data_IF_286365442510
#
_entry.id   IF_286365442510
#
_cell.length_a   1.000
_cell.length_b   1.000
_cell.length_c   1.000
_cell.angle_alpha   90.00
_cell.angle_beta   90.00
_cell.angle_gamma   90.00
#
_symmetry.space_group_name_H-M   'P 1'
#
loop_
_entity.id
_entity.type
_entity.pdbx_description
1 polymer ?
#
# COMPACT_ATOMS: atom_id res chain seq x y z
N UNK A 1 -9.05 -25.29 -5.07
CA UNK A 1 -8.41 -24.74 -4.95
C UNK A 1 -6.53 -24.58 -4.72
N UNK A 2 -6.27 -23.36 -4.06
CA UNK A 2 -4.81 -23.02 -5.13
C UNK A 2 -3.73 -22.96 -4.01
N UNK A 3 -2.64 -24.23 -4.59
CA UNK A 3 -1.91 -24.25 -3.62
C UNK A 3 -0.24 -23.98 -4.08
N UNK A 4 0.33 -23.19 -3.77
CA UNK A 4 1.94 -23.34 -4.32
C UNK A 4 3.18 -24.56 -3.46
N UNK A 5 3.49 -25.32 -4.07
CA UNK A 5 4.22 -26.50 -3.85
C UNK A 5 6.04 -25.78 -3.96
N UNK A 6 6.82 -25.98 -3.19
CA UNK A 6 8.36 -26.18 -3.22
C UNK A 6 9.09 -27.66 -3.44
N UNK A 7 9.40 -27.99 -4.24
CA UNK A 7 10.15 -29.47 -3.72
C UNK A 7 11.34 -29.67 -4.34
N UNK A 8 12.39 -30.42 -4.22
CA UNK A 8 13.52 -31.19 -4.75
C UNK A 8 13.06 -32.37 -5.35
N UNK A 9 13.42 -32.12 -7.04
CA UNK A 9 13.12 -32.98 -7.52
C UNK A 9 14.41 -33.51 -8.32
N UNK A 10 14.94 -34.97 -8.28
CA UNK A 10 15.57 -35.67 -8.80
C UNK A 10 15.90 -34.99 -10.27
N UNK A 11 17.43 -34.30 -10.46
CA UNK A 11 18.01 -33.81 -11.93
C UNK A 11 18.34 -35.66 -12.71
N UNK A 12 17.12 -35.85 -13.51
CA UNK A 12 17.12 -36.67 -14.56
C UNK A 12 16.53 -36.85 -15.38
N UNK A 13 16.47 -37.20 -16.53
CA UNK A 13 14.76 -37.04 -17.64
C UNK A 13 13.94 -38.17 -16.87
N UNK A 14 12.54 -37.45 -17.38
CA UNK A 14 11.15 -38.14 -17.11
C UNK A 14 10.95 -38.12 -15.69
N UNK A 15 11.78 -37.31 -14.65
CA UNK A 15 11.57 -36.76 -13.26
C UNK A 15 10.11 -35.55 -12.98
N UNK A 16 10.29 -34.83 -13.91
CA UNK A 16 9.27 -34.14 -14.20
C UNK A 16 7.72 -34.48 -15.10
N UNK A 17 8.14 -35.72 -15.69
CA UNK A 17 6.70 -36.36 -16.11
C UNK A 17 6.03 -37.32 -15.04
N UNK A 18 6.85 -37.60 -14.41
CA UNK A 18 6.13 -39.15 -13.25
C UNK A 18 5.71 -38.10 -12.33
N UNK A 19 6.05 -36.63 -11.81
CA UNK A 19 4.87 -36.08 -10.99
C UNK A 19 3.97 -35.32 -11.76
N UNK A 20 4.01 -34.67 -12.52
CA UNK A 20 3.12 -34.16 -13.74
C UNK A 20 1.76 -35.59 -14.03
N UNK A 21 2.56 -36.75 -14.18
CA UNK A 21 1.56 -37.64 -14.49
C UNK A 21 0.89 -38.19 -13.48
N UNK A 22 1.40 -38.14 -12.21
CA UNK A 22 0.04 -38.36 -11.00
C UNK A 22 -0.29 -37.02 -10.29
N UNK A 23 -0.06 -36.02 -10.72
CA UNK A 23 -0.82 -34.72 -10.42
C UNK A 23 -2.03 -34.76 -11.55
N UNK A 24 -1.81 -35.37 -12.76
CA UNK A 24 -2.88 -35.72 -13.67
C UNK A 24 -4.11 -36.73 -13.37
N UNK A 25 -3.57 -38.00 -12.72
CA UNK A 25 -4.22 -39.13 -12.20
C UNK A 25 -5.34 -38.73 -11.36
N UNK A 26 -4.76 -37.88 -10.20
CA UNK A 26 -5.78 -37.13 -9.32
C UNK A 26 -6.84 -35.32 -9.48
N UNK A 27 -6.73 -35.02 -10.91
CA UNK A 27 -7.65 -33.99 -11.47
C UNK A 27 -6.82 -32.93 -10.47
N UNK A 28 -5.37 -33.00 -10.16
CA UNK A 28 -4.49 -31.72 -9.92
C UNK A 28 -4.13 -31.13 -11.37
N UNK A 29 -4.38 -30.07 -11.41
CA UNK A 29 -3.83 -28.95 -12.46
C UNK A 29 -2.50 -28.30 -12.25
N UNK A 30 -1.54 -28.39 -13.24
CA UNK A 30 -0.69 -27.58 -12.65
C UNK A 30 -0.65 -26.11 -13.44
N UNK A 31 -0.63 -24.93 -12.87
CA UNK A 31 -1.14 -23.43 -13.20
C UNK A 31 0.52 -23.09 -13.74
N UNK A 32 1.22 -23.19 -12.92
CA UNK A 32 3.18 -22.45 -13.29
C UNK A 32 3.49 -23.42 -12.84
N UNK A 33 5.16 -23.47 -13.48
CA UNK A 33 5.95 -24.39 -12.90
C UNK A 33 7.24 -23.47 -13.20
N UNK A 34 8.07 -22.75 -11.90
CA UNK A 34 9.52 -22.45 -11.87
C UNK A 34 10.73 -23.15 -11.53
N UNK A 35 11.44 -23.80 -12.06
CA UNK A 35 12.58 -24.70 -11.98
C UNK A 35 14.14 -23.42 -11.53
N UNK A 36 14.88 -23.99 -10.46
CA UNK A 36 15.48 -23.24 -9.96
C UNK A 36 16.54 -24.40 -9.86
N UNK A 37 18.38 -24.13 -9.85
CA UNK A 37 19.14 -24.89 -10.05
C UNK A 37 20.06 -24.81 -8.53
N UNK A 38 20.00 -25.88 -7.90
CA UNK A 38 20.45 -26.06 -6.71
C UNK A 38 21.92 -26.70 -6.77
N UNK A 39 22.60 -27.02 -5.43
CA UNK A 39 24.23 -27.71 -5.76
C UNK A 39 23.94 -29.58 -5.30
N UNK A 40 22.33 -29.90 -5.21
CA UNK A 40 22.03 -31.16 -5.48
C UNK A 40 21.18 -31.71 -6.49
N UNK A 41 20.41 -30.86 -7.10
CA UNK A 41 19.35 -31.33 -8.26
C UNK A 41 19.09 -29.83 -8.22
N UNK A 42 17.44 -29.93 -8.90
CA UNK A 42 16.54 -29.03 -9.15
C UNK A 42 15.46 -28.50 -8.00
N UNK A 43 15.21 -27.13 -7.60
CA UNK A 43 14.03 -27.05 -6.49
C UNK A 43 13.04 -26.29 -7.84
N UNK A 44 12.20 -27.38 -7.66
CA UNK A 44 10.75 -26.91 -8.36
C UNK A 44 10.08 -25.84 -7.75
N UNK A 45 9.35 -25.37 -7.89
CA UNK A 45 8.37 -24.28 -7.57
C UNK A 45 6.77 -24.63 -8.60
N UNK A 46 5.73 -25.50 -8.25
CA UNK A 46 4.59 -25.32 -8.54
C UNK A 46 3.26 -24.48 -7.86
N UNK A 47 2.56 -24.44 -9.19
CA UNK A 47 1.24 -23.99 -8.93
C UNK A 47 0.03 -24.63 -8.94
N UNK A 48 -0.23 -25.04 -8.10
CA UNK A 48 -1.16 -26.06 -8.42
C UNK A 48 -2.75 -25.43 -7.64
N UNK A 49 -3.93 -25.91 -9.05
CA UNK A 49 -4.98 -25.99 -8.94
C UNK A 49 -5.71 -27.60 -8.20
N UNK A 50 -6.71 -27.57 -7.55
CA UNK A 50 -6.83 -28.72 -6.92
C UNK A 50 -8.79 -28.53 -6.63
N UNK A 51 -9.14 -30.03 -6.10
CA UNK A 51 -10.55 -30.31 -6.15
C UNK A 51 -10.81 -29.64 -4.72
N UNK A 52 -12.12 -29.57 -4.20
CA UNK A 52 -12.21 -29.60 -2.68
C UNK A 52 -11.85 -30.57 -1.82
N UNK A 53 -11.52 -30.84 -0.74
CA UNK A 53 -11.09 -31.46 0.24
C UNK A 53 -9.43 -32.02 -0.02
N UNK A 54 -8.94 -31.36 -0.79
CA UNK A 54 -7.21 -31.45 -0.77
C UNK A 54 -7.05 -30.96 0.30
N UNK A 55 -5.65 -31.23 1.36
CA UNK A 55 -5.07 -30.76 2.10
C UNK A 55 -3.32 -30.75 1.62
N UNK A 56 -2.39 -29.65 2.59
CA UNK A 56 -1.67 -29.63 2.39
C UNK A 56 -0.56 -30.96 2.47
N UNK A 57 -1.59 -31.94 3.46
CA UNK A 57 -0.67 -32.71 3.77
C UNK A 57 -0.68 -34.08 2.88
N UNK A 58 -1.64 -33.93 1.87
CA UNK A 58 -2.21 -35.17 0.62
C UNK A 58 -1.45 -34.46 -0.19
N UNK A 59 -1.10 -33.54 -0.54
CA UNK A 59 -0.35 -32.73 -1.27
C UNK A 59 0.69 -33.19 -1.42
N UNK A 60 1.52 -33.19 0.16
CA UNK A 60 3.31 -33.27 0.55
C UNK A 60 3.22 -34.84 0.06
N UNK A 61 2.04 -36.07 0.58
CA UNK A 61 2.48 -37.24 0.22
C UNK A 61 2.44 -37.56 -1.14
N UNK A 62 1.58 -37.05 -2.38
CA UNK A 62 1.49 -37.61 -3.59
C UNK A 62 2.77 -36.56 -4.10
N UNK A 63 3.54 -35.62 -3.68
CA UNK A 63 4.94 -35.15 -4.30
C UNK A 63 5.70 -36.33 -3.77
N UNK A 64 5.88 -36.08 -2.71
CA UNK A 64 7.09 -37.65 -2.02
C UNK A 64 6.60 -38.88 -2.68
N UNK A 65 5.38 -39.27 -3.26
CA UNK A 65 5.14 -40.29 -3.81
C UNK A 65 5.80 -40.21 -5.31
N UNK A 66 6.07 -39.11 -5.97
CA UNK A 66 6.63 -38.72 -7.26
C UNK A 66 8.02 -39.01 -6.82
N UNK A 67 8.82 -39.43 -6.00
CA UNK A 67 10.15 -39.15 -5.71
C UNK A 67 10.88 -38.03 -5.20
N UNK A 68 10.13 -36.78 -5.26
CA UNK A 68 10.42 -35.58 -4.80
C UNK A 68 10.74 -35.57 -2.93
N UNK A 69 11.59 -34.46 -2.96
CA UNK A 69 12.39 -34.73 -1.50
C UNK A 69 12.01 -33.07 -0.59
N UNK A 70 12.12 -32.76 0.46
CA UNK A 70 12.27 -31.58 1.02
C UNK A 70 10.72 -30.61 0.49
N UNK A 71 9.77 -31.38 0.90
CA UNK A 71 8.64 -30.38 -0.17
C UNK A 71 7.93 -29.68 1.06
N UNK A 72 7.66 -27.98 0.34
CA UNK A 72 7.04 -27.22 1.47
C UNK A 72 5.70 -27.24 0.45
N UNK A 73 4.34 -26.99 1.24
CA UNK A 73 2.83 -26.97 0.70
C UNK A 73 2.54 -25.72 1.60
N UNK A 74 1.87 -24.67 0.57
CA UNK A 74 1.13 -23.64 1.31
C UNK A 74 -0.24 -23.38 0.17
N UNK A 75 -1.07 -23.20 0.99
CA UNK A 75 -2.14 -22.35 0.42
C UNK A 75 -1.48 -21.09 -0.38
N UNK A 76 -2.23 -20.32 -2.03
CA UNK A 76 -2.08 -19.28 -2.07
C UNK A 76 -3.29 -18.79 -2.90
N UNK A 77 -3.51 -17.21 -3.41
CA UNK A 77 -4.21 -16.58 -4.36
C UNK A 77 -4.02 -16.99 -5.60
N UNK A 78 -4.72 -16.17 -6.46
CA UNK A 78 -4.35 -16.27 -7.97
C UNK A 78 -2.77 -14.85 -8.45
N UNK A 79 -2.80 -13.70 -7.73
CA UNK A 79 -1.76 -13.03 -8.05
C UNK A 79 -0.69 -13.68 -8.09
N UNK A 80 -0.23 -14.93 -7.24
CA UNK A 80 1.20 -15.86 -7.65
C UNK A 80 1.40 -16.36 -8.99
N UNK A 81 -0.17 -16.45 -9.88
CA UNK A 81 0.34 -16.70 -11.16
C UNK A 81 0.97 -16.28 -12.23
N UNK A 82 1.65 -14.88 -11.98
CA UNK A 82 1.88 -13.65 -12.40
C UNK A 82 3.72 -14.24 -12.04
N UNK A 83 4.36 -14.54 -13.23
CA UNK A 83 5.68 -15.04 -13.20
C UNK A 83 6.84 -14.09 -12.21
N UNK A 84 7.81 -14.49 -11.43
CA UNK A 84 8.41 -14.03 -11.05
C UNK A 84 9.24 -12.65 -11.49
N UNK A 85 9.94 -12.74 -12.72
CA UNK A 85 10.01 -11.15 -13.69
C UNK A 85 9.25 -10.25 -13.63
N UNK A 86 8.14 -10.39 -14.19
CA UNK A 86 6.79 -9.42 -14.09
C UNK A 86 6.44 -9.33 -12.29
N UNK A 87 6.96 -9.95 -11.77
CA UNK A 87 6.44 -9.13 -10.26
C UNK A 87 7.71 -8.61 -9.42
N UNK A 88 8.62 -8.90 -9.84
CA UNK A 88 9.93 -8.36 -9.40
C UNK A 88 9.72 -6.94 -10.33
N UNK A 89 9.44 -6.65 -11.78
CA UNK A 89 9.13 -5.57 -12.61
C UNK A 89 8.17 -4.43 -12.06
N UNK A 90 6.90 -5.06 -11.44
CA UNK A 90 6.43 -4.57 -10.95
C UNK A 90 6.26 -3.76 -9.65
N UNK A 91 7.38 -4.85 -8.69
CA UNK A 91 8.34 -3.64 -7.55
C UNK A 91 8.93 -2.61 -7.71
N UNK A 92 9.50 -2.96 -8.88
CA UNK A 92 10.44 -1.83 -9.54
C UNK A 92 9.57 -0.57 -9.45
N UNK A 93 8.30 -0.66 -10.56
CA UNK A 93 7.44 0.60 -10.66
C UNK A 93 7.34 1.24 -9.29
N UNK A 94 6.72 0.16 -7.92
CA UNK A 94 6.52 1.07 -6.76
C UNK A 94 7.47 1.65 -5.65
N UNK A 95 8.78 0.92 -6.04
CA UNK A 95 9.91 1.46 -5.42
C UNK A 95 10.29 2.99 -5.99
N UNK A 96 9.96 3.45 -7.51
CA UNK A 96 9.84 4.93 -8.33
C UNK A 96 9.21 5.25 -7.43
N UNK A 97 7.95 5.08 -7.13
CA UNK A 97 7.20 5.74 -6.23
C UNK A 97 7.59 6.17 -4.96
N UNK A 98 7.94 5.22 -4.23
CA UNK A 98 8.55 5.13 -3.18
C UNK A 98 9.60 4.54 -2.70
N UNK A 99 10.67 5.11 -2.61
CA UNK A 99 12.03 4.09 -2.20
C UNK A 99 12.20 3.37 -0.77
N UNK A 100 11.82 3.60 -0.21
CA UNK A 100 11.98 3.00 1.18
C UNK A 100 11.01 1.45 1.73
N UNK A 101 9.93 1.45 0.60
CA UNK A 101 8.76 0.37 0.98
C UNK A 101 9.78 -0.99 0.31
N UNK A 102 11.25 -1.37 0.23
CA UNK A 102 12.08 -2.48 -0.20
C UNK A 102 11.64 -3.63 0.77
N UNK A 103 11.63 -3.31 1.91
CA UNK A 103 11.85 -4.64 2.93
C UNK A 103 10.14 -5.16 2.54
N UNK A 104 8.87 -4.21 2.50
CA UNK A 104 7.43 -4.48 2.30
C UNK A 104 7.56 -5.20 0.97
N UNK A 105 8.64 -5.03 -0.33
CA UNK A 105 8.28 -5.52 -1.30
C UNK A 105 8.80 -6.35 -1.34
N UNK A 106 10.04 -6.81 -0.63
CA UNK A 106 10.59 -8.07 -0.88
C UNK A 106 9.38 -9.07 0.01
N UNK A 107 9.01 -8.92 1.53
CA UNK A 107 8.11 -9.67 2.25
C UNK A 107 6.87 -10.20 1.00
N UNK A 108 6.63 -9.08 -0.06
CA UNK A 108 4.78 -9.21 -0.73
C UNK A 108 5.79 -10.60 -1.41
N UNK A 109 7.08 -10.10 -2.31
CA UNK A 109 7.71 -11.79 -3.45
C UNK A 109 8.02 -12.10 -2.65
N UNK A 110 7.99 -12.69 -1.56
CA UNK A 110 8.42 -14.11 -0.44
C UNK A 110 7.79 -15.16 -0.73
N UNK A 111 8.46 -16.24 -1.62
CA UNK A 111 7.81 -17.23 -2.02
C UNK A 111 7.50 -18.78 -1.13
N UNK A 112 8.65 -18.40 -0.29
CA UNK A 112 8.84 -19.35 1.13
C UNK A 112 9.24 -18.68 2.18
N UNK A 113 9.80 -19.34 2.94
CA UNK A 113 10.65 -19.08 4.24
C UNK A 113 11.75 -18.46 3.65
N UNK A 114 12.57 -19.41 2.75
CA UNK A 114 13.55 -19.44 2.40
C UNK A 114 13.79 -19.32 0.94
N UNK A 115 15.00 -18.49 0.56
CA UNK A 115 15.50 -17.91 -0.81
C UNK A 115 16.12 -18.46 -1.47
N UNK A 116 15.54 -19.51 -2.88
CA UNK A 116 16.86 -20.26 -3.36
C UNK A 116 17.95 -19.09 -3.92
N UNK A 117 18.62 -19.41 -4.58
CA UNK A 117 20.15 -18.16 -4.59
C UNK A 117 19.55 -17.54 -6.11
N UNK A 118 18.76 -17.82 -7.08
CA UNK A 118 18.23 -16.96 -7.82
C UNK A 118 17.37 -15.89 -6.88
N UNK A 119 16.61 -16.24 -6.32
CA UNK A 119 15.65 -15.01 -5.37
C UNK A 119 16.52 -14.32 -4.82
N UNK A 120 17.64 -15.15 -4.22
CA UNK A 120 18.61 -13.76 -3.15
C UNK A 120 19.28 -12.88 -4.73
N UNK A 121 19.53 -13.58 -5.60
CA UNK A 121 19.96 -12.61 -6.51
C UNK A 121 18.89 -11.41 -6.88
N UNK A 122 18.05 -11.76 -7.38
CA UNK A 122 16.98 -10.17 -7.36
C UNK A 122 16.44 -9.77 -6.28
N UNK A 123 16.53 -10.11 -5.25
CA UNK A 123 16.28 -9.68 -3.76
C UNK A 123 17.46 -8.41 -3.85
N UNK A 124 18.85 -8.81 -3.76
CA UNK A 124 19.96 -7.87 -3.48
C UNK A 124 20.15 -7.29 -5.01
N UNK A 125 19.60 -7.06 -6.12
CA UNK A 125 19.36 -5.89 -7.28
C UNK A 125 18.40 -5.13 -7.17
N UNK A 126 17.10 -5.64 -6.06
CA UNK A 126 16.09 -4.73 -6.01
C UNK A 126 16.62 -3.76 -4.88
N UNK A 127 17.13 -4.17 -3.32
CA UNK A 127 17.59 -3.04 -2.86
C UNK A 127 18.97 -2.94 -3.04
N UNK A 128 19.67 -2.99 -4.21
CA UNK A 128 20.84 -2.13 -4.84
C UNK A 128 19.78 -0.83 -5.61
N UNK A 129 18.66 -0.83 -6.38
CA UNK A 129 17.45 -0.05 -6.92
C UNK A 129 16.75 0.66 -5.94
N UNK A 130 16.52 -0.05 -4.92
CA UNK A 130 16.02 1.03 -3.70
C UNK A 130 16.90 1.94 -3.64
N UNK A 131 18.44 1.83 -2.56
CA UNK A 131 19.07 2.23 -2.28
C UNK A 131 19.44 3.73 -3.23
N UNK A 132 19.47 3.33 -4.56
CA UNK A 132 19.56 4.35 -5.72
C UNK A 132 18.66 5.66 -5.93
N UNK A 133 17.60 4.81 -5.71
CA UNK A 133 16.62 5.25 -5.33
C UNK A 133 16.27 6.45 -4.33
N UNK A 134 16.30 6.12 -3.09
CA UNK A 134 16.38 7.04 -1.84
C UNK A 134 17.32 7.93 -1.78
N UNK A 135 18.65 7.79 -2.57
CA UNK A 135 20.08 8.49 -2.64
C UNK A 135 18.87 9.97 -3.50
N UNK A 136 18.69 9.41 -4.66
CA UNK A 136 18.44 10.10 -5.70
C UNK A 136 17.26 11.50 -5.20
N UNK A 137 16.51 10.55 -4.24
CA UNK A 137 14.74 11.41 -3.63
C UNK A 137 15.05 12.16 -2.56
N UNK A 138 16.05 12.19 -1.99
CA UNK A 138 16.51 12.95 -0.78
C UNK A 138 15.87 12.23 0.87
N UNK A 139 15.70 10.82 0.32
CA UNK A 139 14.65 10.51 1.73
C UNK A 139 15.05 11.07 2.76
N UNK A 140 14.39 11.75 4.20
CA UNK A 140 15.22 12.37 5.31
C UNK A 140 15.44 10.62 6.43
N UNK A 141 16.59 10.62 6.48
CA UNK A 141 16.92 9.75 7.31
C UNK A 141 16.28 9.93 9.29
N UNK A 142 15.76 8.82 9.47
CA UNK A 142 15.34 8.76 10.74
C UNK A 142 15.58 7.89 11.32
N UNK A 143 14.84 8.07 13.23
CA UNK A 143 15.45 6.73 14.53
C UNK A 143 15.04 5.79 14.00
N UNK A 144 15.88 4.46 14.03
CA UNK A 144 15.59 3.46 13.88
C UNK A 144 14.58 2.97 14.95
N UNK A 145 13.89 1.78 15.21
CA UNK A 145 13.54 1.01 16.14
C UNK A 145 14.29 0.67 17.00
N UNK A 146 14.12 0.77 18.43
CA UNK A 146 15.16 0.57 19.45
C UNK A 146 16.16 1.67 19.39
N UNK A 147 16.44 2.40 19.02
CA UNK A 147 17.03 3.79 19.13
C UNK A 147 16.77 5.40 20.01
N UNK A 148 15.29 4.71 20.33
CA UNK A 148 14.71 5.42 21.69
C UNK A 148 13.26 4.39 21.90
N UNK A 149 13.02 5.21 22.94
CA UNK A 149 11.34 5.20 23.37
C UNK A 149 10.62 6.27 22.72
N UNK A 150 9.37 5.59 22.16
CA UNK A 150 8.60 7.04 21.29
C UNK A 150 7.89 7.72 22.52
N UNK A 151 7.92 8.44 23.05
CA UNK A 151 7.12 9.38 23.50
C UNK A 151 6.00 10.24 22.95
N UNK A 152 4.56 9.85 23.90
CA UNK A 152 3.57 10.57 23.07
C UNK A 152 2.86 12.22 23.33
N UNK A 153 2.96 13.16 22.38
CA UNK A 153 2.50 14.33 23.53
C UNK A 153 1.39 14.91 22.27
N UNK A 154 0.57 15.65 22.41
CA UNK A 154 -0.30 16.88 21.75
C UNK A 154 0.48 17.10 20.66
N UNK A 155 0.36 16.84 19.22
CA UNK A 155 0.96 18.05 18.09
C UNK A 155 0.63 19.56 18.06
N UNK A 156 0.98 20.33 17.92
CA UNK A 156 1.35 21.74 17.31
C UNK A 156 1.12 21.99 15.71
N UNK A 157 1.38 23.40 15.64
CA UNK A 157 1.32 23.73 14.15
C UNK A 157 3.04 23.71 13.70
N UNK A 158 3.98 23.81 14.76
CA UNK A 158 5.48 23.59 14.83
C UNK A 158 5.56 22.10 14.51
N UNK A 159 4.96 21.24 15.14
CA UNK A 159 5.16 20.05 14.27
C UNK A 159 5.57 19.44 12.71
N UNK A 160 4.58 20.37 12.02
CA UNK A 160 4.35 20.35 10.41
C UNK A 160 5.55 19.90 9.63
N UNK A 161 6.72 20.51 9.84
CA UNK A 161 7.70 19.91 9.33
C UNK A 161 8.62 18.31 9.82
N UNK A 162 8.36 18.48 10.99
CA UNK A 162 8.67 16.92 11.27
C UNK A 162 7.50 15.95 10.73
N UNK A 163 6.22 16.62 10.81
CA UNK A 163 5.22 15.27 9.87
C UNK A 163 5.26 15.36 8.72
N UNK A 164 5.91 16.25 7.71
CA UNK A 164 6.01 16.05 6.40
C UNK A 164 7.56 15.05 6.40
N UNK A 165 8.52 14.90 7.04
CA UNK A 165 9.38 14.06 7.06
C UNK A 165 8.84 12.59 7.39
N UNK A 166 8.38 12.51 8.21
CA UNK A 166 7.99 11.24 9.02
C UNK A 166 7.04 11.01 7.98
N UNK A 167 6.16 11.59 7.18
CA UNK A 167 5.31 10.69 6.03
C UNK A 167 6.41 10.69 4.81
N UNK A 168 7.28 11.20 4.43
CA UNK A 168 8.40 10.93 3.32
C UNK A 168 9.35 9.58 3.91
N UNK A 169 9.01 9.23 5.20
CA UNK A 169 9.78 8.32 5.65
C UNK A 169 8.83 6.57 5.26
N UNK A 170 7.41 7.32 5.93
CA UNK A 170 6.46 5.61 5.32
C UNK A 170 5.92 5.00 3.93
N UNK A 171 6.28 4.16 3.77
CA UNK A 171 6.11 3.39 2.83
C UNK A 171 4.60 3.99 2.00
N UNK A 172 4.88 3.71 0.51
CA UNK A 172 3.20 4.11 -0.55
C UNK A 172 2.15 3.24 0.38
N UNK A 173 2.65 2.23 0.62
CA UNK A 173 1.00 1.07 0.94
C UNK A 173 1.02 2.14 2.48
N UNK A 174 1.88 2.11 3.83
CA UNK A 174 1.12 2.87 5.09
C UNK A 174 0.68 4.65 4.12
N UNK A 175 1.13 5.13 3.25
CA UNK A 175 0.50 6.50 2.95
C UNK A 175 -1.29 6.13 2.36
N UNK A 176 -1.08 5.46 1.55
CA UNK A 176 -2.62 4.69 1.24
C UNK A 176 -3.51 4.49 1.83
N UNK A 177 -3.05 3.14 2.32
CA UNK A 177 -3.67 3.16 4.06
C UNK A 177 -4.11 3.95 4.67
N UNK A 178 -3.90 5.34 5.11
CA UNK A 178 -3.72 7.06 5.86
C UNK A 178 -4.52 7.15 4.94
N UNK A 179 -4.69 7.49 3.68
CA UNK A 179 -5.35 8.60 3.12
C UNK A 179 -6.60 7.59 2.26
N UNK A 180 -6.57 6.79 1.56
CA UNK A 180 -7.23 5.85 1.06
C UNK A 180 -7.11 6.55 -0.79
N UNK A 181 -5.93 6.95 -0.96
CA UNK A 181 -5.82 7.51 -1.92
C UNK A 181 -4.39 7.93 -2.35
N UNK A 182 -3.79 7.68 -3.38
CA UNK A 182 -2.35 7.90 -3.48
C UNK A 182 -1.81 9.29 -3.18
N UNK A 183 -1.17 9.61 -2.67
CA UNK A 183 -0.14 10.64 -1.76
C UNK A 183 0.79 10.83 -1.57
N UNK A 184 1.60 10.54 -2.56
CA UNK A 184 3.29 10.50 -2.55
C UNK A 184 3.95 11.72 -1.68
N UNK A 185 3.21 12.68 -1.63
CA UNK A 185 3.86 13.87 -0.83
C UNK A 185 2.73 15.12 -0.02
N UNK A 186 3.24 15.14 1.02
CA UNK A 186 2.64 15.81 2.25
C UNK A 186 2.76 17.72 2.21
N UNK A 187 2.13 18.27 1.21
CA UNK A 187 2.68 19.78 1.56
C UNK A 187 2.03 20.65 3.04
N UNK A 188 3.15 20.75 3.08
CA UNK A 188 3.13 22.25 4.26
C UNK A 188 2.28 22.41 5.10
N UNK A 189 1.35 23.00 4.29
CA UNK A 189 -0.22 23.41 4.18
C UNK A 189 -1.01 22.15 4.77
N UNK A 190 -0.95 21.16 4.43
CA UNK A 190 -1.73 19.91 4.56
C UNK A 190 -1.09 19.53 6.34
N UNK A 191 0.29 19.49 6.11
CA UNK A 191 0.81 19.00 7.38
C UNK A 191 0.11 19.71 8.58
N UNK A 192 0.57 21.13 8.89
CA UNK A 192 0.19 22.19 10.07
C UNK A 192 -1.15 21.59 10.05
N UNK A 193 -2.19 21.65 8.68
CA UNK A 193 -3.76 21.20 9.63
C UNK A 193 -3.72 19.47 10.31
N UNK A 194 -2.93 19.10 9.73
CA UNK A 194 -2.87 17.64 9.91
C UNK A 194 -2.55 17.24 11.97
N UNK A 195 -1.42 18.56 12.02
CA UNK A 195 -0.82 18.71 13.10
C UNK A 195 -1.47 19.16 14.25
N UNK A 196 -2.75 20.30 13.60
CA UNK A 196 -3.32 21.45 14.65
C UNK A 196 -4.74 21.02 13.87
N UNK A 197 -5.27 20.30 13.77
CA UNK A 197 -7.36 20.20 13.36
C UNK A 197 -8.28 21.56 13.84
N UNK A 198 -8.45 21.96 12.89
CA UNK A 198 -9.80 22.93 13.62
C UNK A 198 -10.76 22.31 14.30
N UNK A 199 -10.91 22.77 15.17
CA UNK A 199 -12.20 21.48 16.68
C UNK A 199 -11.42 20.09 16.54
N UNK A 200 -10.65 19.79 16.71
CA UNK A 200 -9.85 18.36 16.74
C UNK A 200 -8.47 18.39 17.26
N UNK A 201 -7.98 17.57 17.26
CA UNK A 201 -6.59 16.93 18.15
C UNK A 201 -6.16 16.10 17.13
N UNK A 202 -4.44 16.61 17.62
CA UNK A 202 -3.59 15.20 17.03
C UNK A 202 -2.42 14.79 18.21
N UNK A 203 -1.93 13.64 17.84
CA UNK A 203 -1.03 13.31 19.16
C UNK A 203 0.14 12.51 18.03
N UNK A 204 1.13 13.34 18.44
CA UNK A 204 2.90 12.70 17.80
C UNK A 204 3.17 11.69 18.69
N UNK A 205 3.71 11.00 18.12
CA UNK A 205 4.96 9.78 18.30
C UNK A 205 6.58 10.67 18.01
N UNK A 206 7.05 10.96 19.27
CA UNK A 206 8.80 11.35 18.55
C UNK A 206 9.33 10.96 19.72
N UNK A 207 10.81 10.89 18.87
CA UNK A 207 12.29 10.40 19.46
C UNK A 207 12.95 10.98 19.37
N UNK A 208 13.63 11.80 20.37
CA UNK A 208 14.23 13.17 20.21
C UNK A 208 13.26 14.29 19.21
N UNK A 209 13.82 15.08 18.33
CA UNK A 209 13.00 16.02 17.43
C UNK A 209 12.39 15.26 16.51
N UNK A 210 12.67 14.13 16.21
CA UNK A 210 12.09 13.21 15.09
C UNK A 210 10.47 12.90 15.29
N UNK A 211 9.34 12.97 14.60
CA UNK A 211 8.30 12.17 14.59
C UNK A 211 8.62 10.95 13.96
N UNK A 212 7.78 9.61 14.46
CA UNK A 212 8.04 8.18 14.35
C UNK A 212 6.66 7.78 13.77
N UNK A 213 5.40 8.61 14.06
CA UNK A 213 4.04 8.35 14.24
C UNK A 213 3.19 9.76 14.78
N UNK A 214 1.37 9.73 13.91
CA UNK A 214 1.12 10.08 14.55
C UNK A 214 -0.74 9.84 14.53
N UNK A 215 -1.30 10.41 15.62
CA UNK A 215 -2.89 9.87 15.09
C UNK A 215 -3.79 11.31 15.29
N UNK A 216 -4.99 11.59 14.46
CA UNK A 216 -5.98 12.95 14.18
C UNK A 216 -6.60 12.48 14.62
N UNK A 217 -7.79 13.09 15.53
CA UNK A 217 -9.07 13.19 15.42
C UNK A 217 -9.68 14.39 15.30
N UNK A 218 -10.34 14.78 13.96
CA UNK A 218 -10.98 15.96 13.41
C UNK A 218 -12.81 15.67 13.52
N UNK A 219 -13.08 16.77 13.71
CA UNK A 219 -14.61 17.00 13.73
C UNK A 219 -15.16 16.11 12.56
N UNK A 220 -16.26 15.89 12.11
CA UNK A 220 -17.11 14.73 11.53
C UNK A 220 -18.67 15.37 10.90
N UNK A 221 -18.40 16.72 10.76
CA UNK A 221 -19.67 17.88 10.88
C UNK A 221 -21.10 16.87 10.11
N UNK A 222 -20.84 16.48 8.84
CA UNK A 222 -22.06 15.25 8.25
C UNK A 222 -21.98 14.37 8.89
N UNK A 223 -21.74 13.66 9.99
CA UNK A 223 -22.42 12.52 10.96
C UNK A 223 -22.68 12.97 11.78
N UNK A 224 -22.08 14.55 12.74
CA UNK A 224 -22.70 14.93 13.41
C UNK A 224 -21.89 15.73 14.62
N UNK A 225 -22.10 17.01 15.46
CA UNK A 225 -21.46 17.69 16.03
C UNK A 225 -20.67 17.48 16.90
N UNK A 226 -20.80 15.61 17.39
CA UNK A 226 -20.35 15.00 18.26
C UNK A 226 -19.31 13.87 17.91
N UNK A 227 -19.48 13.62 17.07
CA UNK A 227 -18.55 12.54 15.83
C UNK A 227 -17.05 13.25 15.94
N UNK A 228 -16.15 12.71 15.81
CA UNK A 228 -14.78 12.45 15.39
C UNK A 228 -14.66 11.87 14.40
N UNK A 229 -13.73 11.74 13.19
CA UNK A 229 -13.27 11.39 12.66
C UNK A 229 -11.65 10.59 12.90
N UNK A 230 -11.09 9.88 13.44
CA UNK A 230 -9.80 9.04 13.94
C UNK A 230 -9.35 8.16 13.11
N UNK A 231 -7.93 9.07 12.38
CA UNK A 231 -7.25 8.03 11.74
C UNK A 231 -5.41 8.29 12.02
N UNK A 232 -4.77 6.97 11.83
CA UNK A 232 -3.02 6.64 12.40
C UNK A 232 -2.42 6.84 11.52
N UNK A 233 -1.46 6.84 11.06
CA UNK A 233 -0.01 6.93 10.56
C UNK A 233 1.21 6.47 11.58
N UNK A 234 2.16 5.28 11.11
CA UNK A 234 3.31 5.12 11.87
C UNK A 234 4.09 4.74 10.96
N UNK A 235 5.55 5.30 10.86
CA UNK A 235 6.54 4.65 10.07
C UNK A 235 6.73 2.96 10.33
N UNK A 236 6.99 2.53 8.97
CA UNK A 236 6.62 1.03 9.13
C UNK A 236 7.67 0.03 9.58
N UNK A 237 8.98 0.14 9.91
CA UNK A 237 9.85 -0.40 10.96
C UNK A 237 9.40 0.08 12.46
N UNK A 238 8.14 1.25 12.72
CA UNK A 238 7.69 1.18 13.95
C UNK A 238 6.48 0.37 14.40
N UNK A 239 6.26 -0.19 13.41
CA UNK A 239 4.80 -0.92 13.13
C UNK A 239 5.49 -2.15 13.97
N UNK A 240 3.69 -2.94 14.37
CA UNK A 240 4.51 -4.37 15.13
C UNK A 240 4.52 -4.39 16.32
N UNK A 241 5.41 -3.16 16.85
CA UNK A 241 5.36 -2.72 18.52
C UNK A 241 4.37 -2.05 18.92
N UNK A 242 3.32 -2.11 19.12
CA UNK A 242 2.03 -1.22 19.62
C UNK A 242 1.92 0.18 19.68
N UNK A 243 3.21 0.78 18.79
CA UNK A 243 2.75 2.48 19.10
C UNK A 243 1.48 2.35 18.37
N UNK A 244 1.12 2.17 17.30
CA UNK A 244 -0.40 2.61 16.50
C UNK A 244 -1.38 2.68 17.78
N UNK A 245 -1.22 1.28 18.76
CA UNK A 245 -2.51 1.54 19.45
C UNK A 245 -2.49 1.86 20.67
N UNK A 246 -1.05 2.92 20.80
CA UNK A 246 -0.64 3.81 21.81
C UNK A 246 -1.39 5.50 21.49
N UNK A 247 -1.17 5.41 20.22
CA UNK A 247 -1.20 7.00 19.73
C UNK A 247 -2.69 6.70 19.35
N UNK A 248 -3.67 5.59 19.27
CA UNK A 248 -5.21 5.71 19.07
C UNK A 248 -5.73 5.69 20.32
N UNK A 249 -4.79 5.19 21.27
CA UNK A 249 -5.96 5.16 22.79
C UNK A 249 -5.78 6.42 23.22
N UNK A 250 -4.50 7.63 22.99
CA UNK A 250 -4.45 8.51 23.65
C UNK A 250 -5.29 9.54 22.91
N UNK A 251 -5.32 9.42 21.68
CA UNK A 251 -6.28 10.50 20.58
C UNK A 251 -7.32 10.20 21.15
N UNK A 252 -8.23 9.08 21.36
CA UNK A 252 -9.52 8.44 21.42
C UNK A 252 -10.24 9.36 22.78
N UNK A 253 -9.40 9.37 23.55
CA UNK A 253 -9.32 10.25 25.16
C UNK A 253 -9.63 11.37 25.00
N UNK A 254 -8.10 12.29 24.37
CA UNK A 254 -8.33 13.57 23.84
C UNK A 254 -9.65 13.88 23.09
N UNK A 255 -10.06 13.07 22.22
CA UNK A 255 -11.16 13.16 21.15
C UNK A 255 -12.51 13.64 22.49
N UNK A 256 -12.54 12.54 23.47
CA UNK A 256 -13.55 12.45 24.61
C UNK A 256 -13.70 13.83 25.75
N UNK A 257 -11.96 13.95 26.07
CA UNK A 257 -12.33 15.42 25.90
C UNK A 257 -12.65 16.78 25.63
N UNK A 258 -12.94 16.61 24.44
CA UNK A 258 -13.27 17.68 23.21
C UNK A 258 -14.78 17.70 23.09
N UNK A 259 -14.99 16.64 24.12
CA UNK A 259 -16.99 16.41 24.47
C UNK A 259 -17.37 15.42 23.11
N UNK A 260 -16.50 14.22 22.12
CA UNK A 260 -16.90 13.55 21.39
C UNK A 260 -17.23 12.41 21.97
N UNK A 261 -19.03 12.12 21.00
CA UNK A 261 -19.46 10.74 21.81
C UNK A 261 -19.37 9.46 21.09
N UNK A 262 -18.69 9.64 20.42
CA UNK A 262 -18.25 8.56 19.25
C UNK A 262 -17.20 9.19 18.41
N UNK A 263 -16.48 8.17 17.97
CA UNK A 263 -15.29 8.17 16.84
C UNK A 263 -15.39 7.32 15.98
N UNK A 264 -15.30 7.32 14.71
CA UNK A 264 -15.43 7.02 13.44
C UNK A 264 -14.03 6.64 12.81
N UNK A 265 -13.63 5.36 11.89
CA UNK A 265 -12.56 5.43 10.93
C UNK A 265 -12.86 4.60 9.99
N UNK A 266 -12.27 5.27 8.83
CA UNK A 266 -12.38 4.51 7.74
C UNK A 266 -11.18 3.41 7.70
N UNK A 267 -11.52 2.58 7.25
CA UNK A 267 -10.50 1.09 7.31
C UNK A 267 -10.55 0.98 5.91
N UNK A 268 -9.61 0.14 5.23
CA UNK A 268 -10.04 -1.13 4.06
C UNK A 268 -10.39 -2.50 4.94
N UNK A 269 -10.64 -3.23 4.19
CA UNK A 269 -10.68 -4.85 5.04
C UNK A 269 -9.57 -5.38 4.78
N UNK A 270 -8.61 -5.30 3.89
CA UNK A 270 -7.49 -5.54 3.70
C UNK A 270 -6.35 -5.66 4.79
N UNK A 271 -6.97 -4.20 5.63
CA UNK A 271 -5.95 -3.50 6.97
C UNK A 271 -6.13 -4.19 8.42
N UNK A 272 -6.06 -5.55 7.88
CA UNK A 272 -5.82 -6.44 9.03
C UNK A 272 -5.03 -5.48 10.42
N UNK A 273 -4.38 -5.22 10.38
CA UNK A 273 -3.08 -4.72 11.41
C UNK A 273 -3.98 -3.41 11.90
N UNK A 274 -4.45 -2.74 11.35
CA UNK A 274 -5.93 -1.46 11.42
C UNK A 274 -7.03 -2.20 12.74
N UNK A 275 -7.74 -2.68 11.57
CA UNK A 275 -8.76 -3.57 12.30
C UNK A 275 -8.54 -4.30 13.83
N UNK A 276 -7.49 -5.06 13.30
CA UNK A 276 -6.72 -6.16 15.00
C UNK A 276 -6.28 -4.42 15.42
N UNK A 277 -6.17 -3.48 15.38
CA UNK A 277 -5.35 -2.14 16.55
C UNK A 277 -6.89 -1.81 17.00
N UNK A 278 -8.11 -1.83 16.22
CA UNK A 278 -9.95 -1.49 16.93
C UNK A 278 -9.94 -2.00 17.83
N UNK A 279 -9.74 -3.44 17.42
CA UNK A 279 -10.26 -4.64 18.64
C UNK A 279 -9.85 -4.35 20.06
N UNK A 280 -8.57 -4.51 19.93
CA UNK A 280 -7.23 -4.01 21.24
C UNK A 280 -7.85 -2.84 22.06
N UNK A 281 -8.45 -1.79 21.76
CA UNK A 281 -9.04 -0.94 22.16
C UNK A 281 -10.18 -1.78 23.14
N UNK A 282 -10.90 -2.55 23.08
CA UNK A 282 -11.96 -3.65 23.86
C UNK A 282 -13.35 -2.61 24.12
N UNK A 283 -13.44 -1.34 23.62
CA UNK A 283 -14.45 -0.29 23.31
C UNK A 283 -15.81 -1.27 22.61
N UNK A 284 -16.52 -0.86 23.03
CA UNK A 284 -17.89 -1.38 22.09
C UNK A 284 -18.06 0.08 20.74
N UNK A 285 -18.22 -1.11 19.63
CA UNK A 285 -17.81 -0.51 18.78
C UNK A 285 -19.29 -1.29 17.24
N UNK A 286 -19.20 -0.36 16.16
CA UNK A 286 -19.74 -1.06 14.99
C UNK A 286 -19.29 -1.15 14.09
N UNK A 287 -19.29 -2.26 12.86
CA UNK A 287 -18.50 -2.25 11.67
C UNK A 287 -19.81 -2.07 10.89
N UNK A 288 -19.55 -1.27 9.86
CA UNK A 288 -20.44 -0.94 8.64
C UNK A 288 -19.83 -1.09 7.20
N UNK A 289 -20.08 -1.72 6.02
CA UNK A 289 -19.45 -1.93 5.08
C UNK A 289 -19.78 -0.58 4.52
N UNK A 290 -19.33 0.32 4.05
CA UNK A 290 -19.13 1.76 3.46
C UNK A 290 -18.51 1.57 1.53
N UNK A 291 -19.23 0.99 0.56
CA UNK A 291 -18.37 0.95 -0.78
C UNK A 291 -17.38 -0.44 -0.21
N UNK A 292 -15.95 0.03 -0.70
CA UNK A 292 -15.19 -0.70 -0.11
C UNK A 292 -14.24 -0.61 0.77
N UNK A 293 -14.82 0.11 1.56
CA UNK A 293 -13.99 0.53 2.59
C UNK A 293 -15.27 0.23 3.72
N UNK A 294 -14.50 -0.41 5.18
CA UNK A 294 -15.32 -0.29 6.35
C UNK A 294 -15.47 0.57 7.16
N UNK A 295 -16.46 1.29 7.43
CA UNK A 295 -16.99 2.65 8.46
C UNK A 295 -16.79 1.54 9.99
N UNK A 296 -15.77 1.82 10.52
CA UNK A 296 -15.64 1.68 12.22
C UNK A 296 -16.09 2.46 13.05
N UNK A 297 -17.68 2.51 13.13
CA UNK A 297 -17.69 3.32 14.70
C UNK A 297 -17.39 2.86 16.16
N UNK A 298 -16.65 3.84 17.21
CA UNK A 298 -16.85 3.37 18.20
C UNK A 298 -17.07 4.14 19.43
N UNK A 299 -17.92 3.90 20.37
CA UNK A 299 -19.25 4.97 21.21
C UNK A 299 -17.58 5.16 22.75
N UNK A 300 -17.83 6.03 22.73
CA UNK A 300 -16.81 7.07 23.84
C UNK A 300 -17.91 7.21 24.91
N UNK A 301 -19.22 7.13 24.63
CA UNK A 301 -20.31 7.25 25.59
C UNK A 301 -21.13 6.36 26.07
N UNK A 302 -22.42 5.84 27.20
CA UNK A 302 -23.08 5.19 26.80
C UNK A 302 -24.46 5.33 25.81
N UNK A 303 -24.29 7.14 25.51
CA UNK A 303 -25.84 7.09 24.38
C UNK A 303 -25.10 6.79 22.78
N UNK A 304 -24.22 6.23 22.78
CA UNK A 304 -23.35 6.70 21.38
C UNK A 304 -23.71 5.51 20.22
N UNK A 305 -24.38 4.12 20.53
CA UNK A 305 -24.40 3.87 19.58
C UNK A 305 -25.86 3.45 19.11
N UNK A 306 -27.16 3.79 19.48
CA UNK A 306 -28.02 4.21 18.99
C UNK A 306 -28.05 4.94 17.56
N UNK A 307 -27.61 5.69 17.50
CA UNK A 307 -27.76 6.57 16.09
C UNK A 307 -26.92 6.12 14.76
N UNK A 308 -26.89 4.74 14.56
CA UNK A 308 -26.27 4.33 13.63
C UNK A 308 -26.65 3.41 12.54
N UNK A 309 -28.40 3.44 12.79
CA UNK A 309 -29.14 2.02 12.12
C UNK A 309 -29.50 2.74 10.49
N UNK A 310 -30.11 4.25 10.48
CA UNK A 310 -31.10 4.67 9.06
C UNK A 310 -30.26 5.97 9.17
N UNK A 311 -28.85 6.20 8.40
CA UNK A 311 -28.46 7.24 7.62
C UNK A 311 -28.31 6.61 6.12
N UNK A 312 -28.33 7.12 4.98
CA UNK A 312 -27.77 6.73 3.68
C UNK A 312 -26.14 6.84 3.86
N UNK A 313 -25.64 5.85 3.08
CA UNK A 313 -24.23 5.46 3.07
C UNK A 313 -23.73 7.62 2.99
N UNK A 314 -23.00 8.16 3.62
CA UNK A 314 -21.95 9.36 3.12
C UNK A 314 -21.04 9.36 2.80
N UNK A 315 -20.89 9.30 1.37
CA UNK A 315 -20.08 8.78 0.82
C UNK A 315 -18.62 9.48 0.88
N UNK A 316 -17.46 8.34 1.21
CA UNK A 316 -16.03 8.78 2.20
C UNK A 316 -15.46 9.80 1.14
N UNK A 317 -15.67 11.14 1.35
CA UNK A 317 -14.70 11.75 0.60
C UNK A 317 -13.28 11.96 0.62
N UNK A 318 -12.71 11.19 -0.57
CA UNK A 318 -11.42 10.74 -1.25
C UNK A 318 -10.54 12.23 -0.33
N UNK A 319 -9.60 12.25 0.33
CA UNK A 319 -9.36 13.37 0.98
C UNK A 319 -9.80 13.78 1.87
N UNK A 320 -10.35 13.70 3.04
CA UNK A 320 -11.17 14.33 3.44
C UNK A 320 -10.07 14.53 5.05
N UNK A 321 -9.21 13.54 5.19
CA UNK A 321 -7.80 14.49 6.11
C UNK A 321 -6.58 15.32 5.75
N UNK A 322 -7.30 15.84 4.50
CA UNK A 322 -6.51 16.70 3.79
C UNK A 322 -7.54 17.93 3.71
N UNK A 323 -8.52 17.95 3.93
CA UNK A 323 -9.62 18.91 3.79
C UNK A 323 -10.04 19.98 4.35
N UNK A 324 -9.69 21.03 3.75
CA UNK A 324 -9.72 22.42 5.31
C UNK A 324 -10.98 23.37 5.04
N UNK A 325 -11.87 23.00 4.48
CA UNK A 325 -13.01 24.26 3.88
C UNK A 325 -14.41 23.26 4.44
N UNK A 326 -15.14 23.98 4.78
CA UNK A 326 -16.76 24.58 4.85
C UNK A 326 -17.03 24.85 3.49
N UNK A 327 -17.96 24.08 3.05
CA UNK A 327 -18.36 25.31 1.38
C UNK A 327 -19.53 25.99 2.01
N UNK A 328 -19.53 27.33 1.10
CA UNK A 328 -20.24 28.33 1.12
C UNK A 328 -21.54 27.48 1.03
N UNK A 329 -22.96 28.15 1.12
CA UNK A 329 -24.40 27.32 1.21
C UNK A 329 -24.62 27.71 -0.56
N UNK A 330 -24.96 26.95 -1.41
CA UNK A 330 -25.15 27.82 -2.69
C UNK A 330 -26.30 28.30 -2.59
N UNK A 331 -26.29 29.49 -3.14
CA UNK A 331 -27.59 29.94 -3.27
C UNK A 331 -28.42 29.99 -4.60
N UNK A 332 -29.51 30.23 -3.86
CA UNK A 332 -30.58 29.64 -5.05
C UNK A 332 -30.55 29.95 -6.42
N UNK A 333 -31.09 29.45 -7.31
CA UNK A 333 -31.05 29.56 -8.82
C UNK A 333 -31.31 30.51 -9.69
N UNK A 334 -30.88 31.67 -10.33
CA UNK A 334 -31.14 32.22 -11.17
C UNK A 334 -30.34 32.53 -12.70
N UNK A 335 -31.09 31.93 -13.53
CA UNK A 335 -31.33 32.35 -14.79
C UNK A 335 -30.20 31.64 -15.61
N UNK A 336 -30.26 31.49 -17.16
CA UNK A 336 -29.68 30.55 -18.26
C UNK A 336 -28.25 31.27 -18.30
N UNK A 337 -27.54 29.95 -19.49
CA UNK A 337 -26.41 30.58 -20.67
C UNK A 337 -27.04 30.59 -21.51
N UNK A 338 -26.49 31.70 -22.46
CA UNK A 338 -27.16 31.06 -24.17
C UNK A 338 -26.43 30.32 -24.75
N UNK A 339 -26.83 29.20 -25.28
CA UNK A 339 -25.89 28.15 -26.12
C UNK A 339 -25.27 28.84 -27.20
N UNK A 340 -24.37 28.54 -27.72
CA UNK A 340 -23.44 28.67 -28.93
C UNK A 340 -23.09 27.48 -29.66
N UNK A 341 -23.37 26.69 -30.97
CA UNK A 341 -23.37 25.43 -31.24
C UNK A 341 -22.16 25.13 -31.85
N UNK A 342 -21.73 23.65 -31.83
CA UNK A 342 -21.05 22.93 -32.75
C UNK A 342 -20.10 23.42 -34.03
N UNK A 343 -18.85 22.87 -33.51
CA UNK A 343 -18.42 21.20 -34.04
C UNK A 343 -18.69 20.93 -35.25
N UNK A 344 -16.82 21.35 -36.17
CA UNK A 344 -16.85 20.04 -37.34
C UNK A 344 -15.15 20.70 -37.53
N UNK A 345 -14.40 19.49 -37.14
CA UNK A 345 -13.87 18.14 -38.34
C UNK A 345 -12.62 19.05 -39.00
N UNK A 346 -11.71 18.35 -39.20
CA UNK A 346 -10.12 17.89 -40.15
C UNK A 346 -9.75 19.25 -40.73
N UNK A 347 -8.25 18.89 -40.78
CA UNK A 347 -7.17 18.81 -41.73
C UNK A 347 -6.44 18.87 -41.47
N UNK A 348 -5.57 17.89 -41.19
CA UNK A 348 -3.81 17.94 -41.29
C UNK A 348 -3.49 18.28 -42.72
N UNK A 349 -2.36 18.92 -43.53
CA UNK A 349 -1.77 18.60 -44.65
C UNK A 349 -0.67 20.33 -44.40
N UNK A 350 0.69 19.81 -45.21
CA UNK A 350 1.68 20.77 -45.10
C UNK A 350 1.73 22.02 -45.86
N UNK A 351 2.77 22.74 -45.65
CA UNK A 351 3.57 23.80 -45.91
C UNK A 351 4.74 23.51 -46.97
N UNK A 352 4.31 23.72 -48.42
CA UNK A 352 5.12 23.72 -49.19
C UNK A 352 5.68 24.84 -50.17
N UNK A 353 7.34 24.74 -49.86
CA UNK A 353 8.14 25.77 -51.17
C UNK A 353 8.37 27.67 -51.48
N UNK A 354 8.98 28.01 -50.88
CA UNK A 354 9.70 28.62 -52.68
C UNK A 354 11.12 29.15 -52.24
N UNK A 355 11.50 28.90 -53.47
CA UNK A 355 12.94 29.07 -53.94
C UNK A 355 13.34 30.04 -54.35
N UNK A 356 15.11 30.29 -54.67
CA UNK A 356 15.61 31.27 -55.14
C UNK A 356 16.32 31.56 -54.45
N UNK A 357 18.15 31.07 -54.92
CA UNK A 357 18.99 31.40 -55.75
C UNK A 357 19.56 32.68 -55.63
N UNK A 358 20.70 32.85 -55.76
CA UNK A 358 21.99 32.26 -56.06
C UNK A 358 23.22 33.51 -55.41
N UNK A 359 24.61 32.78 -55.78
CA UNK A 359 25.45 32.06 -56.09
C UNK A 359 26.82 32.09 -55.54
N UNK A 360 27.65 31.37 -55.91
CA UNK A 360 29.29 31.00 -55.95
C UNK A 360 30.34 31.39 -54.37
N UNK A 361 31.28 31.01 -54.06
CA UNK A 361 31.82 30.15 -54.38
C UNK A 361 32.98 29.32 -53.64
N UNK A 362 34.40 29.16 -53.81
CA UNK A 362 35.24 27.80 -53.57
C UNK A 362 35.43 26.74 -52.52
N UNK A 363 36.05 26.45 -53.62
CA UNK A 363 37.19 25.02 -53.67
C UNK A 363 37.99 24.84 -51.83
N UNK A 364 38.89 24.07 -51.54
CA UNK A 364 38.94 22.73 -51.19
C UNK A 364 39.60 21.85 -50.97
N UNK A 365 39.36 20.48 -50.58
CA UNK A 365 40.62 19.88 -49.59
C UNK A 365 40.77 19.64 -48.16
N UNK A 366 40.61 19.05 -47.05
CA UNK A 366 40.60 16.97 -47.34
C UNK A 366 41.56 16.83 -45.98
N UNK A 367 41.50 15.50 -46.09
CA UNK A 367 42.50 14.57 -45.90
C UNK A 367 42.49 14.00 -44.27
N UNK A 368 41.53 13.09 -44.20
CA UNK A 368 42.22 11.67 -43.10
C UNK A 368 43.93 11.66 -42.83
N UNK A 369 44.40 10.97 -41.75
CA UNK A 369 44.24 9.68 -41.52
C UNK A 369 42.98 8.65 -40.77
#
# INVERSE_FOLDING_TARGET
MLWKIRTELADRPGALAELAARCGADDINILSLEVFTAETGAVDELVVSTGVGWTADDLTALVAEAGCVRTTVRPCQADVLSDAPTRYLRAVLRLIDDPVSVDDELGNLQGFDEYTPAEWARADVLVEIAGRLAERFDVPDGPRPGSGVPELRIATVEDADAVVAMHERCSYESRTRRYHVPMPKLTARTARHLSAPAGGVSVVASVGDAVVGMATAAPWEELGSTTMEVAVLVEDGWQGQGLGLRLLRQVVGEARALGADRVVCMVQPENHAMLRTLERLRMRSRVVRDGDNLMVSVALSDRSLSHAVDRPPVEYRLNRATSSHRSPSARPAGQPAREHPLAALSALQPISGRAGAADADGSDRGGRP
#
